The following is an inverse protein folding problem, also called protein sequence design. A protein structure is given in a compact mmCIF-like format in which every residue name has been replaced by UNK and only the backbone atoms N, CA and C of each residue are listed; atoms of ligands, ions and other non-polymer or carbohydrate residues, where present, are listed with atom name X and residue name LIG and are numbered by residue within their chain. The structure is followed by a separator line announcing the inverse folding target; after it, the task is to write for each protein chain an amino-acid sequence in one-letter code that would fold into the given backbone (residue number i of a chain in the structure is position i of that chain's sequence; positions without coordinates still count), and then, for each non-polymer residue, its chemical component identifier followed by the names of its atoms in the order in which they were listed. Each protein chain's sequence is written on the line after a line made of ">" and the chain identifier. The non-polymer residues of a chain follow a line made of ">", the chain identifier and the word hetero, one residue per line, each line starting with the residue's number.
data_IF_094595705831
#
_entry.id   IF_094595705831
#
_cell.length_a   1.000
_cell.length_b   1.000
_cell.length_c   1.000
_cell.angle_alpha   90.00
_cell.angle_beta   90.00
_cell.angle_gamma   90.00
#
_symmetry.space_group_name_H-M   'P 1'
#
loop_
_entity.id
_entity.type
_entity.pdbx_description
1 polymer ?
#
# COMPACT_ATOMS: atom_id res chain seq x y z
N UNK A 1 18.05 -11.56 -4.19
CA UNK A 1 17.04 -10.79 -3.53
C UNK A 1 17.80 -9.41 -3.48
N UNK A 2 16.69 -8.10 -3.54
CA UNK A 2 17.10 -7.12 -3.25
C UNK A 2 18.32 -6.34 -2.03
N UNK A 3 19.01 -5.65 -2.37
CA UNK A 3 20.06 -5.38 -1.08
C UNK A 3 19.54 -4.02 -1.01
N UNK A 4 18.91 -3.36 0.46
CA UNK A 4 18.66 -2.36 0.86
C UNK A 4 19.64 -1.37 0.97
N UNK A 5 20.76 -2.10 1.77
CA UNK A 5 22.35 -0.89 2.32
C UNK A 5 23.59 -1.65 2.12
N UNK A 6 24.19 -1.07 1.78
CA UNK A 6 25.83 -1.40 1.60
C UNK A 6 26.33 -0.71 2.88
N UNK A 7 27.33 -0.76 3.96
CA UNK A 7 27.83 -0.18 4.73
C UNK A 7 29.01 -0.78 5.44
N UNK A 8 30.02 -0.40 4.71
CA UNK A 8 31.50 -1.33 5.25
C UNK A 8 31.70 -2.52 4.40
N UNK A 9 31.57 -3.85 5.09
CA UNK A 9 31.45 -5.18 4.82
C UNK A 9 30.53 -5.97 5.21
N UNK A 10 29.51 -4.81 5.12
CA UNK A 10 28.01 -5.64 5.49
C UNK A 10 27.09 -5.34 4.65
N UNK A 11 26.50 -6.15 4.39
CA UNK A 11 25.08 -6.23 3.20
C UNK A 11 24.01 -5.96 3.73
N UNK A 12 22.88 -5.25 4.03
CA UNK A 12 21.31 -5.66 4.49
C UNK A 12 20.53 -5.83 3.34
N UNK A 13 19.48 -6.50 4.00
CA UNK A 13 18.53 -7.04 2.70
C UNK A 13 17.61 -7.78 3.41
N UNK A 14 16.46 -7.73 2.73
CA UNK A 14 14.66 -8.63 3.06
C UNK A 14 15.07 -9.83 2.28
N UNK A 15 14.20 -10.55 3.13
CA UNK A 15 13.98 -12.07 2.31
C UNK A 15 12.42 -12.29 2.54
N UNK A 16 11.90 -12.29 1.27
CA UNK A 16 10.39 -12.26 0.82
C UNK A 16 9.52 -13.81 1.45
N UNK A 17 10.23 -14.49 1.73
CA UNK A 17 10.02 -15.89 2.31
C UNK A 17 9.44 -15.89 3.79
N UNK A 18 9.83 -14.84 4.54
CA UNK A 18 9.62 -15.00 5.97
C UNK A 18 8.27 -14.53 6.03
N UNK A 19 7.36 -15.45 6.05
CA UNK A 19 5.83 -15.07 6.05
C UNK A 19 5.89 -15.33 7.53
N UNK A 20 4.83 -14.91 8.18
CA UNK A 20 4.48 -14.86 9.98
C UNK A 20 5.35 -14.23 11.10
N UNK A 21 6.39 -13.84 10.35
CA UNK A 21 7.82 -12.91 11.44
C UNK A 21 7.48 -11.38 11.67
N UNK A 22 7.99 -10.75 12.67
CA UNK A 22 7.86 -8.99 12.75
C UNK A 22 8.76 -8.95 12.13
N UNK A 23 8.61 -7.44 11.64
CA UNK A 23 9.94 -6.59 10.73
C UNK A 23 11.10 -6.81 11.14
N UNK A 24 12.43 -7.34 10.14
CA UNK A 24 13.59 -7.76 9.97
C UNK A 24 14.39 -7.51 9.56
N UNK A 25 15.59 -7.65 9.36
CA UNK A 25 16.63 -7.33 8.76
C UNK A 25 17.73 -8.34 8.47
N UNK A 26 18.08 -9.06 7.56
CA UNK A 26 19.72 -9.41 7.36
C UNK A 26 20.50 -9.10 7.12
N UNK A 27 21.72 -8.94 7.86
CA UNK A 27 23.03 -8.48 7.49
C UNK A 27 24.01 -9.63 7.49
N UNK A 28 24.84 -9.52 6.20
CA UNK A 28 25.28 -10.66 5.64
C UNK A 28 26.92 -10.09 5.75
N UNK A 29 28.01 -10.98 5.81
CA UNK A 29 29.14 -10.28 5.71
C UNK A 29 30.01 -11.60 5.42
N UNK A 30 30.87 -12.22 4.12
CA UNK A 30 30.97 -13.02 3.73
C UNK A 30 29.64 -14.39 3.75
N UNK A 31 30.41 -15.24 4.58
CA UNK A 31 29.21 -16.64 4.97
C UNK A 31 28.48 -16.39 6.04
N UNK A 32 28.69 -15.12 6.55
CA UNK A 32 27.92 -14.76 8.29
C UNK A 32 26.80 -14.29 7.79
N UNK A 33 25.31 -14.60 8.31
CA UNK A 33 23.75 -13.82 8.19
C UNK A 33 23.56 -13.76 9.04
N UNK A 34 22.88 -12.47 9.75
CA UNK A 34 22.94 -12.28 11.11
C UNK A 34 21.63 -11.85 10.80
N UNK A 35 20.41 -11.96 12.00
CA UNK A 35 18.81 -11.37 11.71
C UNK A 35 18.38 -10.59 12.86
N UNK A 36 17.98 -9.18 12.66
CA UNK A 36 17.78 -8.47 13.91
C UNK A 36 16.34 -7.79 13.25
N UNK A 37 15.43 -8.15 14.59
CA UNK A 37 13.80 -7.81 14.41
C UNK A 37 14.61 -5.57 14.18
N UNK A 38 13.34 -5.17 13.91
CA UNK A 38 13.74 -3.57 13.26
C UNK A 38 12.39 -2.84 14.82
N UNK A 39 11.60 -3.29 14.91
CA UNK A 39 10.75 -3.41 16.35
C UNK A 39 10.70 -3.59 17.41
N UNK A 40 11.32 -3.83 18.52
CA UNK A 40 12.12 -2.78 18.56
C UNK A 40 13.71 -3.87 17.90
N UNK A 41 14.94 -2.78 17.66
CA UNK A 41 15.73 -3.40 17.48
C UNK A 41 16.92 -4.08 18.01
N UNK A 42 15.93 -5.77 17.82
CA UNK A 42 16.52 -7.24 18.69
C UNK A 42 17.14 -8.16 18.15
N UNK A 43 18.28 -8.70 18.28
CA UNK A 43 18.98 -9.57 17.59
C UNK A 43 18.61 -10.74 17.94
N UNK A 44 18.35 -11.86 16.47
CA UNK A 44 17.61 -13.26 16.66
C UNK A 44 18.32 -14.10 16.01
N UNK A 45 19.39 -13.65 15.37
CA UNK A 45 20.12 -14.67 14.99
C UNK A 45 21.28 -14.41 14.37
N UNK A 46 22.62 -14.17 15.41
CA UNK A 46 24.13 -13.78 15.54
C UNK A 46 24.97 -14.28 14.33
N UNK A 47 24.47 -15.52 13.90
CA UNK A 47 25.14 -15.49 12.10
C UNK A 47 26.32 -15.93 12.11
N UNK A 48 27.07 -16.10 13.25
CA UNK A 48 28.27 -16.09 13.37
C UNK A 48 29.35 -14.75 13.71
N UNK A 49 28.45 -13.63 13.95
CA UNK A 49 29.67 -12.15 14.08
C UNK A 49 29.80 -12.54 15.67
N UNK A 50 30.81 -11.99 15.94
CA UNK A 50 31.15 -11.91 17.18
C UNK A 50 30.58 -10.61 18.19
N UNK A 51 30.25 -10.82 19.73
CA UNK A 51 29.61 -9.54 20.58
C UNK A 51 29.81 -8.31 20.18
N UNK A 52 31.18 -7.94 19.50
CA UNK A 52 31.32 -6.61 19.71
C UNK A 52 30.92 -6.05 18.52
N UNK A 53 31.16 -7.03 17.32
CA UNK A 53 30.38 -6.89 15.56
C UNK A 53 29.31 -6.39 15.79
N UNK A 54 28.37 -7.79 16.79
CA UNK A 54 27.43 -7.60 16.44
C UNK A 54 26.45 -6.33 17.33
N UNK A 55 27.46 -5.22 18.60
CA UNK A 55 26.30 -3.87 18.64
C UNK A 55 27.21 -2.95 18.01
N UNK A 56 28.53 -3.06 16.92
CA UNK A 56 28.24 -2.39 15.82
C UNK A 56 27.00 -2.41 14.80
N UNK A 57 26.71 -3.42 14.56
CA UNK A 57 25.91 -4.12 13.60
C UNK A 57 24.37 -3.56 14.17
N UNK A 58 23.82 -3.56 15.35
CA UNK A 58 22.54 -3.14 16.24
C UNK A 58 22.83 -1.55 16.21
N UNK A 59 23.77 -1.28 16.27
CA UNK A 59 23.92 0.24 16.19
C UNK A 59 23.89 0.84 15.21
N UNK A 60 24.10 0.30 14.07
CA UNK A 60 23.81 0.76 12.48
C UNK A 60 22.41 0.17 11.92
N UNK A 61 22.13 -0.39 12.16
CA UNK A 61 20.34 -0.91 12.13
C UNK A 61 19.61 0.20 13.07
N UNK A 62 20.12 0.23 13.78
CA UNK A 62 19.07 1.77 15.09
C UNK A 62 19.26 3.20 14.11
N UNK A 63 20.60 3.14 13.72
CA UNK A 63 20.75 4.60 12.68
C UNK A 63 20.13 4.73 11.61
N UNK A 64 19.95 3.02 10.96
CA UNK A 64 19.23 3.08 9.55
C UNK A 64 17.82 3.16 10.22
N UNK A 65 17.23 2.41 11.20
CA UNK A 65 16.04 2.83 11.20
C UNK A 65 15.68 4.12 11.37
N UNK A 66 16.47 5.16 12.90
CA UNK A 66 16.16 6.51 12.62
C UNK A 66 16.45 7.52 11.65
N UNK A 67 17.56 6.65 10.75
CA UNK A 67 17.17 8.12 9.76
C UNK A 67 16.55 7.91 8.34
N UNK A 68 15.78 6.25 8.15
CA UNK A 68 14.63 5.72 7.22
C UNK A 68 13.93 6.09 7.95
N UNK A 69 12.99 6.70 9.15
CA UNK A 69 11.80 6.60 9.56
C UNK A 69 11.55 8.00 10.56
N UNK A 70 12.59 8.47 10.85
CA UNK A 70 12.70 9.96 11.90
C UNK A 70 13.22 11.09 11.00
N UNK A 71 14.03 11.10 10.34
CA UNK A 71 14.67 12.54 9.65
C UNK A 71 14.97 12.49 8.23
N UNK A 72 13.82 13.05 7.90
CA UNK A 72 13.80 13.33 6.32
C UNK A 72 14.63 12.84 4.85
N UNK A 73 14.96 11.49 4.96
CA UNK A 73 15.47 10.83 3.97
C UNK A 73 14.13 10.91 2.84
N UNK A 74 14.33 11.87 1.76
CA UNK A 74 13.74 11.76 0.13
C UNK A 74 13.45 10.28 0.21
N UNK A 75 12.92 9.32 0.82
CA UNK A 75 12.81 8.06 -0.03
C UNK A 75 11.33 7.92 -0.48
N UNK A 76 11.18 7.30 -1.36
CA UNK A 76 10.05 7.04 -1.79
C UNK A 76 9.28 5.90 -1.16
N UNK A 77 9.56 5.96 -0.20
CA UNK A 77 8.58 5.34 1.18
C UNK A 77 7.35 5.98 0.94
N UNK A 78 6.26 5.32 0.55
CA UNK A 78 4.91 5.76 0.52
C UNK A 78 4.28 6.62 2.00
N UNK A 79 4.53 7.66 2.38
CA UNK A 79 4.23 7.96 3.40
C UNK A 79 2.86 7.77 3.71
N UNK A 80 2.49 7.30 4.29
CA UNK A 80 0.95 6.86 4.71
C UNK A 80 0.07 8.31 5.08
N UNK A 81 0.57 8.94 4.64
CA UNK A 81 -0.55 10.59 4.79
C UNK A 81 -1.50 9.71 3.92
N UNK A 82 -2.64 9.21 4.23
CA UNK A 82 -3.78 8.67 4.03
C UNK A 82 -4.12 9.95 2.59
N UNK A 83 -4.23 9.24 1.59
CA UNK A 83 -4.51 10.13 0.20
C UNK A 83 -6.34 10.16 0.21
N UNK A 84 -6.58 11.60 0.50
CA UNK A 84 -8.31 12.00 0.68
C UNK A 84 -8.77 12.25 -0.67
N UNK A 85 -9.94 11.77 -0.98
CA UNK A 85 -10.48 12.19 -2.46
C UNK A 85 -11.14 13.67 -1.92
N UNK A 86 -11.06 14.96 -2.58
CA UNK A 86 -11.67 16.07 -3.07
C UNK A 86 -12.40 16.18 -4.26
N UNK A 87 -12.58 15.88 -5.20
CA UNK A 87 -13.36 15.72 -6.17
C UNK A 87 -13.38 14.42 -7.32
N UNK A 88 -14.60 14.42 -7.49
CA UNK A 88 -14.59 12.66 -8.52
C UNK A 88 -15.60 13.38 -9.62
N UNK A 89 -14.62 13.03 -10.88
CA UNK A 89 -15.67 12.97 -11.91
C UNK A 89 -15.42 11.58 -12.76
N UNK A 90 -16.71 11.59 -13.14
CA UNK A 90 -17.06 10.03 -14.15
C UNK A 90 -17.04 9.97 -15.25
N UNK A 91 -16.17 9.68 -16.32
CA UNK A 91 -16.62 9.41 -17.75
C UNK A 91 -17.05 8.31 -17.94
N UNK A 92 -17.54 8.32 -19.45
CA UNK A 92 -17.82 6.66 -19.97
C UNK A 92 -16.73 6.23 -20.17
N UNK A 93 -15.40 6.53 -19.92
CA UNK A 93 -14.48 5.85 -19.79
C UNK A 93 -13.61 5.37 -18.84
N UNK A 94 -13.55 6.68 -17.70
CA UNK A 94 -12.38 6.86 -17.02
C UNK A 94 -13.64 7.35 -15.47
N UNK A 95 -13.15 6.79 -14.47
CA UNK A 95 -13.18 7.56 -12.99
C UNK A 95 -11.55 8.08 -12.56
N UNK A 96 -12.00 9.38 -12.63
CA UNK A 96 -11.07 10.56 -12.31
C UNK A 96 -10.89 11.24 -10.86
N UNK A 97 -10.13 10.81 -9.89
CA UNK A 97 -10.01 11.45 -8.70
C UNK A 97 -9.18 12.55 -8.36
N UNK A 98 -9.38 13.49 -7.90
CA UNK A 98 -8.92 14.82 -7.73
C UNK A 98 -8.51 14.19 -6.37
N UNK A 99 -7.17 14.16 -5.58
CA UNK A 99 -7.09 14.12 -4.10
C UNK A 99 -6.30 15.63 -3.17
N UNK A 100 -6.77 15.32 -1.94
CA UNK A 100 -6.40 16.58 -1.00
C UNK A 100 -4.67 17.43 -1.11
N UNK A 101 -4.28 16.20 -1.50
CA UNK A 101 -2.92 16.13 -1.87
C UNK A 101 -2.21 17.04 -2.99
N UNK A 102 -3.27 17.01 -3.94
CA UNK A 102 -2.53 17.82 -5.31
C UNK A 102 -2.84 17.26 -6.24
N UNK A 103 -2.73 15.08 -6.67
CA UNK A 103 -2.33 14.16 -6.98
C UNK A 103 -4.10 14.66 -7.49
N UNK A 104 -3.56 13.74 -8.84
CA UNK A 104 -5.06 13.04 -9.63
C UNK A 104 -4.61 12.01 -10.00
N UNK A 105 -5.57 10.54 -10.05
CA UNK A 105 -5.53 9.81 -10.33
C UNK A 105 -6.76 9.23 -11.06
N UNK A 106 -6.33 8.85 -12.41
CA UNK A 106 -7.31 8.03 -13.54
C UNK A 106 -7.11 6.92 -13.42
N UNK A 107 -7.97 6.28 -13.31
CA UNK A 107 -8.09 4.65 -13.78
C UNK A 107 -9.35 4.56 -15.01
N UNK A 108 -9.60 3.00 -15.44
CA UNK A 108 -10.19 3.15 -16.39
C UNK A 108 -11.50 2.49 -15.98
N UNK A 109 -12.83 3.15 -15.94
CA UNK A 109 -14.37 3.02 -15.27
C UNK A 109 -15.04 1.14 -15.82
N UNK A 110 -14.09 0.95 -16.34
CA UNK A 110 -14.60 -0.68 -16.77
C UNK A 110 -13.90 -1.67 -15.35
N UNK A 111 -13.23 -1.04 -14.89
CA UNK A 111 -12.64 -1.89 -13.53
C UNK A 111 -13.35 -1.52 -12.32
N UNK A 112 -14.42 -1.21 -12.37
CA UNK A 112 -16.07 -1.04 -11.40
C UNK A 112 -17.25 -1.85 -11.97
N UNK A 113 -17.41 -2.93 -12.39
CA UNK A 113 -18.53 -3.19 -13.32
C UNK A 113 -19.56 -2.09 -13.01
N UNK A 114 -20.51 -2.01 -11.31
CA UNK A 114 -21.29 -1.81 -11.18
C UNK A 114 -21.65 0.28 -11.96
N UNK A 115 -20.22 0.86 -11.44
CA UNK A 115 -20.49 2.20 -12.03
C UNK A 115 -20.28 1.89 -13.34
N UNK A 116 -19.42 1.34 -14.23
CA UNK A 116 -19.78 1.00 -15.83
C UNK A 116 -20.99 0.72 -16.62
N UNK A 117 -21.68 0.00 -15.38
CA UNK A 117 -23.45 0.13 -16.23
C UNK A 117 -24.48 0.72 -15.70
N UNK A 118 -23.78 1.56 -14.42
CA UNK A 118 -24.69 2.92 -13.97
C UNK A 118 -24.79 3.74 -15.16
N UNK A 119 -25.59 4.73 -14.83
CA UNK A 119 -26.38 6.13 -16.09
C UNK A 119 -25.32 7.39 -15.33
N UNK A 120 -25.08 7.73 -16.24
CA UNK A 120 -24.21 9.53 -15.89
C UNK A 120 -25.11 9.63 -14.73
N UNK A 121 -26.65 10.01 -14.71
CA UNK A 121 -27.23 10.29 -13.29
C UNK A 121 -26.27 9.98 -12.02
N UNK A 122 -26.68 8.38 -12.04
CA UNK A 122 -26.21 7.83 -10.93
C UNK A 122 -24.67 7.51 -10.51
N UNK A 123 -23.92 7.72 -11.87
CA UNK A 123 -22.61 7.94 -11.15
C UNK A 123 -21.88 9.15 -10.89
N UNK A 124 -22.99 10.45 -11.47
CA UNK A 124 -22.99 11.65 -10.40
C UNK A 124 -23.41 11.87 -9.21
N UNK A 125 -24.07 10.79 -8.63
CA UNK A 125 -24.81 10.82 -7.32
C UNK A 125 -24.21 9.60 -6.18
N UNK A 126 -22.59 10.71 -6.15
CA UNK A 126 -21.74 9.72 -5.28
C UNK A 126 -21.49 10.38 -4.23
N UNK A 127 -21.08 9.68 -2.79
CA UNK A 127 -20.94 10.89 -1.49
C UNK A 127 -19.40 10.21 -0.75
N UNK A 128 -18.43 11.40 -0.73
CA UNK A 128 -17.17 11.11 -0.10
C UNK A 128 -17.31 10.96 1.23
N UNK A 129 -17.13 9.94 2.05
CA UNK A 129 -17.59 9.26 3.38
C UNK A 129 -16.48 9.65 3.89
N UNK A 130 -15.92 9.30 5.63
CA UNK A 130 -14.83 8.80 6.01
C UNK A 130 -13.43 9.89 6.10
N UNK A 131 -13.86 11.15 5.85
CA UNK A 131 -12.62 11.76 6.08
C UNK A 131 -12.32 12.17 4.34
N UNK A 132 -12.89 11.26 3.46
CA UNK A 132 -12.16 11.56 2.13
C UNK A 132 -11.91 10.30 2.11
N UNK A 133 -11.53 9.25 2.80
CA UNK A 133 -11.13 7.66 2.45
C UNK A 133 -12.00 6.78 1.65
N UNK A 134 -13.13 7.06 1.70
CA UNK A 134 -14.64 6.06 1.00
C UNK A 134 -15.03 7.05 -0.27
N UNK A 135 -15.73 6.69 -1.23
CA UNK A 135 -16.49 6.92 -1.92
C UNK A 135 -17.75 6.07 -2.43
N UNK A 136 -19.09 6.57 -1.79
CA UNK A 136 -20.21 5.23 -1.81
C UNK A 136 -21.14 6.08 -2.97
N UNK A 137 -21.45 5.00 -3.86
CA UNK A 137 -22.83 5.50 -4.74
C UNK A 137 -23.98 4.47 -4.33
N UNK A 138 -24.67 5.16 -3.88
CA UNK A 138 -26.31 4.49 -3.24
C UNK A 138 -26.95 4.06 -4.57
N UNK A 139 -26.81 4.60 -5.80
CA UNK A 139 -28.08 3.56 -5.98
C UNK A 139 -27.22 2.18 -6.89
N UNK A 140 -26.25 2.44 -7.15
CA UNK A 140 -25.01 1.84 -7.95
C UNK A 140 -24.83 0.10 -6.51
N UNK A 141 -24.89 0.68 -5.36
CA UNK A 141 -24.80 -0.06 -3.98
C UNK A 141 -23.18 -0.32 -4.27
N UNK A 142 -22.57 0.49 -4.80
CA UNK A 142 -20.86 0.37 -4.77
C UNK A 142 -19.92 1.43 -4.17
N UNK A 143 -19.21 0.69 -3.11
CA UNK A 143 -18.05 1.60 -2.58
C UNK A 143 -16.44 0.75 -2.76
N UNK A 144 -15.73 2.00 -2.99
CA UNK A 144 -14.19 2.63 -3.51
C UNK A 144 -13.85 3.07 -2.13
N UNK A 145 -12.48 2.55 -1.91
CA UNK A 145 -11.57 3.32 -1.74
C UNK A 145 -10.41 3.65 -1.98
N UNK A 146 -10.22 5.45 -1.66
CA UNK A 146 -9.10 5.88 -2.52
C UNK A 146 -7.85 5.23 -2.69
N UNK A 147 -7.41 4.76 -1.21
CA UNK A 147 -6.21 3.88 -1.16
C UNK A 147 -6.29 2.48 -2.13
N UNK A 148 -7.73 1.63 -2.76
CA UNK A 148 -7.35 0.69 -3.59
C UNK A 148 -7.36 1.35 -4.65
N UNK A 149 -7.76 2.39 -4.96
CA UNK A 149 -7.98 2.88 -6.70
C UNK A 149 -5.76 3.10 -6.66
N UNK A 150 -5.29 4.00 -5.41
CA UNK A 150 -4.32 4.26 -5.83
C UNK A 150 -3.20 3.02 -5.78
N UNK A 151 -3.70 1.70 -5.75
CA UNK A 151 -3.03 0.91 -5.54
C UNK A 151 -3.43 0.01 -6.74
N UNK A 152 -4.31 0.34 -7.95
CA UNK A 152 -4.38 -0.09 -8.81
C UNK A 152 -5.52 -1.25 -8.78
N UNK A 153 -6.07 -1.17 -7.25
CA UNK A 153 -6.95 -2.51 -7.29
C UNK A 153 -8.18 -2.17 -8.03
N UNK A 154 -9.15 -3.45 -8.85
CA UNK A 154 -9.83 -3.45 -9.69
C UNK A 154 -10.87 -3.88 -8.38
N UNK A 155 -12.52 -3.95 -8.92
CA UNK A 155 -13.64 -4.28 -8.57
C UNK A 155 -13.42 -5.96 -7.98
N UNK A 156 -13.45 -6.38 -6.85
CA UNK A 156 -13.11 -7.77 -6.63
C UNK A 156 -14.69 -8.65 -7.02
N UNK A 157 -15.84 -7.63 -7.60
CA UNK A 157 -17.13 -8.18 -7.40
C UNK A 157 -16.86 -9.60 -8.94
N UNK A 158 -18.14 -10.58 -8.26
CA UNK A 158 -17.65 -11.92 -8.87
C UNK A 158 -18.93 -11.75 -9.81
N UNK A 159 -18.70 -12.48 -10.84
CA UNK A 159 -19.47 -12.25 -12.43
C UNK A 159 -21.64 -12.84 -11.63
N UNK A 160 -21.76 -13.72 -10.33
CA UNK A 160 -22.44 -14.07 -9.80
C UNK A 160 -23.53 -13.02 -9.26
N UNK A 161 -22.61 -12.33 -8.76
CA UNK A 161 -22.65 -10.91 -7.62
C UNK A 161 -23.76 -9.77 -8.72
N UNK A 162 -22.29 -10.10 -9.90
CA UNK A 162 -22.95 -8.96 -10.89
C UNK A 162 -24.54 -9.07 -11.69
N UNK A 163 -24.63 -10.45 -11.72
CA UNK A 163 -25.81 -10.97 -12.95
C UNK A 163 -26.94 -10.82 -11.50
N UNK A 164 -26.45 -10.82 -10.51
CA UNK A 164 -28.22 -10.70 -9.76
C UNK A 164 -28.10 -9.21 -9.61
N UNK A 165 -27.15 -8.20 -9.55
CA UNK A 165 -27.81 -7.08 -9.05
C UNK A 165 -27.88 -6.29 -10.75
N UNK A 166 -27.48 -6.83 -11.99
CA UNK A 166 -28.28 -6.27 -12.81
C UNK A 166 -29.80 -7.01 -13.45
N UNK A 167 -30.26 -7.84 -12.74
CA UNK A 167 -31.31 -8.71 -12.69
C UNK A 167 -32.34 -7.46 -11.78
N UNK A 168 -31.81 -7.59 -10.55
CA UNK A 168 -32.70 -6.60 -9.84
C UNK A 168 -33.05 -5.24 -10.47
N UNK A 169 -32.27 -5.05 -11.07
CA UNK A 169 -32.02 -3.00 -11.38
C UNK A 169 -33.23 -3.21 -12.56
N UNK A 170 -33.17 -4.59 -13.94
CA UNK A 170 -34.19 -4.41 -15.06
C UNK A 170 -35.86 -4.98 -14.29
N UNK A 171 -35.96 -4.99 -13.08
CA UNK A 171 -37.20 -5.18 -12.36
C UNK A 171 -37.83 -4.11 -11.57
N UNK A 172 -37.04 -2.84 -11.94
CA UNK A 172 -37.72 -1.56 -11.35
C UNK A 172 -38.24 -0.86 -13.06
#
# INVERSE_FOLDING_TARGET
>A
MPTVLRRGPYRFFFVALDQAEPPHIHVQREKMVAKLWLDPVVLQNIGGFGRNELNAIAKLVNEINNFSWRNGMSSLAVEKQGARAQNIFVSDASLQIDLTDGRTTIVPLMWYPRLWYGTPEERNNYQIIGDGEYIHWPELDEDLTVSGIIAGHRSAESPSSLKRWLNERMKK
#
